data_IF_271640543701
#
_entry.id   IF_271640543701
#
_cell.length_a   1.000
_cell.length_b   1.000
_cell.length_c   1.000
_cell.angle_alpha   90.00
_cell.angle_beta   90.00
_cell.angle_gamma   90.00
#
_symmetry.space_group_name_H-M   'P 1'
#
loop_
_entity.id
_entity.type
_entity.pdbx_description
1 polymer ?
#
# COMPACT_ATOMS: atom_id res chain seq x y z
N UNK A 1 5.04 -21.55 -25.07
CA UNK A 1 5.47 -20.35 -24.72
C UNK A 1 4.78 -20.07 -23.52
N UNK A 2 4.99 -20.65 -22.21
CA UNK A 2 4.23 -20.19 -20.96
C UNK A 2 4.86 -18.51 -20.73
N UNK A 3 3.56 -17.84 -20.70
CA UNK A 3 3.55 -16.37 -19.75
C UNK A 3 3.44 -16.42 -18.66
N UNK A 4 4.98 -16.70 -18.15
CA UNK A 4 4.75 -16.40 -16.46
C UNK A 4 4.27 -14.86 -17.01
N UNK A 5 3.19 -14.68 -15.67
CA UNK A 5 2.61 -13.62 -15.33
C UNK A 5 4.01 -12.59 -14.37
N UNK A 6 4.46 -11.34 -15.28
CA UNK A 6 5.11 -10.35 -14.50
C UNK A 6 4.87 -10.63 -12.80
N UNK A 7 5.69 -10.92 -11.82
CA UNK A 7 5.64 -10.78 -10.43
C UNK A 7 4.46 -9.36 -9.83
N UNK A 8 5.16 -8.15 -10.70
CA UNK A 8 4.12 -7.21 -10.66
C UNK A 8 3.49 -6.94 -11.20
N UNK A 9 2.69 -7.69 -12.27
CA UNK A 9 1.31 -7.36 -12.87
C UNK A 9 0.48 -8.16 -11.98
N UNK A 10 1.01 -9.20 -11.31
CA UNK A 10 0.15 -10.18 -10.14
C UNK A 10 -0.33 -9.71 -9.22
N UNK A 11 0.57 -8.86 -8.40
CA UNK A 11 0.87 -7.82 -7.48
C UNK A 11 -0.56 -6.68 -7.59
N UNK A 12 0.00 -5.76 -8.54
CA UNK A 12 -0.73 -4.55 -9.37
C UNK A 12 -2.04 -5.57 -9.11
N UNK A 13 -3.37 -6.42 -9.94
CA UNK A 13 -4.13 -7.06 -9.62
C UNK A 13 -4.49 -7.30 -8.49
N UNK A 14 -3.83 -7.41 -8.01
CA UNK A 14 -4.08 -8.18 -6.23
C UNK A 14 -4.14 -6.88 -5.50
N UNK A 15 -3.95 -5.76 -5.56
CA UNK A 15 -3.63 -4.56 -5.46
C UNK A 15 -5.03 -3.94 -5.79
N UNK A 16 -5.41 -3.87 -7.05
CA UNK A 16 -6.69 -3.15 -7.72
C UNK A 16 -7.99 -4.00 -7.02
N UNK A 17 -7.80 -5.30 -7.27
CA UNK A 17 -8.92 -5.95 -6.39
C UNK A 17 -9.28 -5.79 -5.06
N UNK A 18 -8.29 -5.69 -3.75
CA UNK A 18 -8.37 -5.04 -2.68
C UNK A 18 -8.62 -3.70 -2.73
N UNK A 19 -8.59 -2.83 -3.24
CA UNK A 19 -8.81 -1.61 -3.14
C UNK A 19 -10.44 -1.77 -3.82
N UNK A 20 -10.94 -2.91 -4.76
CA UNK A 20 -12.08 -2.63 -5.55
C UNK A 20 -13.14 -3.21 -4.48
N UNK A 21 -12.94 -4.42 -3.80
CA UNK A 21 -13.72 -5.27 -3.08
C UNK A 21 -13.52 -5.31 -0.92
N UNK A 22 -12.24 -5.01 -1.35
CA UNK A 22 -11.88 -4.58 0.09
C UNK A 22 -12.27 -3.62 1.00
N UNK A 23 -12.41 -3.78 2.47
CA UNK A 23 -12.99 -2.96 3.38
C UNK A 23 -11.94 -1.62 3.48
N UNK A 24 -12.59 -0.56 3.67
CA UNK A 24 -11.49 0.75 3.63
C UNK A 24 -11.20 0.98 5.17
N UNK A 25 -9.89 1.44 5.49
CA UNK A 25 -9.44 1.57 6.84
C UNK A 25 -8.18 3.10 6.18
N UNK A 26 -8.59 3.88 7.42
CA UNK A 26 -7.08 4.64 7.17
C UNK A 26 -5.92 3.95 7.60
N UNK A 27 -4.74 4.52 7.29
CA UNK A 27 -3.34 4.03 7.83
C UNK A 27 -2.41 5.47 7.97
N UNK A 28 -2.19 5.23 9.22
CA UNK A 28 -1.09 6.46 9.46
C UNK A 28 0.61 5.48 9.52
N UNK A 29 1.51 6.76 8.19
CA UNK A 29 2.84 5.53 8.45
C UNK A 29 3.35 6.59 9.37
N UNK A 30 3.79 4.64 10.08
CA UNK A 30 5.17 4.61 11.30
C UNK A 30 6.11 4.58 10.43
N UNK A 31 6.95 3.97 9.83
CA UNK A 31 8.31 3.97 9.23
C UNK A 31 7.96 4.17 7.36
N UNK A 32 9.06 4.27 6.78
CA UNK A 32 9.36 3.95 5.44
C UNK A 32 10.42 4.03 5.48
N UNK A 33 10.78 2.81 4.50
CA UNK A 33 12.43 2.45 3.89
C UNK A 33 12.87 1.37 2.76
N UNK A 34 13.41 2.16 1.66
CA UNK A 34 13.31 1.55 0.40
C UNK A 34 13.61 0.10 0.23
N UNK A 35 13.08 -0.86 -0.28
CA UNK A 35 13.57 -2.22 -0.67
C UNK A 35 14.19 -2.06 -2.09
N UNK A 36 15.72 -3.37 -1.99
CA UNK A 36 16.18 -3.40 -2.96
C UNK A 36 17.65 -2.03 -3.28
N UNK A 37 18.29 -2.58 -4.24
CA UNK A 37 19.24 -1.51 -5.01
C UNK A 37 18.72 -0.87 -5.87
N UNK A 38 18.85 0.44 -5.29
CA UNK A 38 19.17 1.51 -6.18
C UNK A 38 18.00 2.10 -7.17
N UNK A 39 16.80 2.78 -6.85
CA UNK A 39 16.35 3.34 -7.45
C UNK A 39 16.96 4.31 -8.65
N UNK A 40 16.53 3.44 -10.10
CA UNK A 40 17.14 3.93 -11.06
C UNK A 40 16.44 5.35 -11.65
N UNK A 41 15.45 6.13 -11.19
CA UNK A 41 14.69 6.54 -11.53
C UNK A 41 13.39 6.50 -12.94
N UNK A 42 13.43 5.53 -13.13
CA UNK A 42 12.99 4.85 -14.50
C UNK A 42 11.55 4.24 -14.29
N UNK A 43 11.29 3.93 -12.63
CA UNK A 43 10.41 3.27 -12.27
C UNK A 43 9.77 3.85 -10.99
N UNK A 44 8.71 3.46 -10.44
CA UNK A 44 7.93 3.93 -8.97
C UNK A 44 9.21 3.24 -7.97
N UNK A 45 9.71 4.46 -6.90
CA UNK A 45 10.19 3.23 -6.01
C UNK A 45 9.23 2.54 -5.22
N UNK A 46 10.21 1.37 -4.82
CA UNK A 46 9.60 -0.39 -4.12
C UNK A 46 9.93 0.72 -2.45
N UNK A 47 8.93 0.80 -2.02
CA UNK A 47 8.71 0.97 0.01
C UNK A 47 8.39 -0.18 0.67
N UNK A 48 8.84 -0.25 1.82
CA UNK A 48 7.88 -1.09 2.57
C UNK A 48 7.80 0.29 4.05
N UNK A 49 6.59 0.02 3.98
CA UNK A 49 5.70 0.66 4.94
C UNK A 49 5.74 -0.04 6.05
N UNK A 50 5.81 0.22 7.11
CA UNK A 50 5.40 -0.09 8.21
C UNK A 50 4.16 0.93 8.87
N UNK A 51 2.73 0.48 8.85
CA UNK A 51 1.81 1.24 9.26
C UNK A 51 0.90 0.90 10.12
N UNK A 52 -0.19 1.68 10.66
CA UNK A 52 -0.58 2.10 11.26
C UNK A 52 -1.75 1.57 10.87
N UNK A 53 -3.28 0.49 11.08
CA UNK A 53 -4.47 0.64 10.32
C UNK A 53 -5.71 0.83 11.55
N UNK A 54 -6.59 1.58 11.18
CA UNK A 54 -7.69 1.90 11.68
C UNK A 54 -8.96 1.58 10.87
N UNK A 55 -9.46 0.79 11.34
CA UNK A 55 -10.91 0.40 10.95
C UNK A 55 -11.98 0.66 11.66
N UNK A 56 -13.35 1.16 11.25
CA UNK A 56 -14.40 1.64 12.16
C UNK A 56 -14.55 0.46 13.37
N UNK A 57 -14.47 -0.81 12.36
CA UNK A 57 -15.24 -2.19 12.86
C UNK A 57 -14.58 -2.55 14.14
N UNK A 58 -13.07 -2.06 13.60
CA UNK A 58 -12.12 -3.22 14.63
C UNK A 58 -11.54 -2.19 15.80
N UNK A 59 -11.95 -2.95 17.20
CA UNK A 59 -11.81 -2.16 18.31
C UNK A 59 -10.30 -1.06 18.49
N UNK A 60 -9.82 -1.72 17.96
CA UNK A 60 -7.96 -1.13 18.35
C UNK A 60 -7.43 -0.69 17.05
N UNK A 61 -6.19 -0.33 16.68
CA UNK A 61 -5.08 0.21 15.63
C UNK A 61 -4.23 -1.13 15.36
N UNK A 62 -3.88 -1.92 14.68
CA UNK A 62 -2.65 -2.48 14.21
C UNK A 62 -2.00 -2.21 13.48
N UNK A 63 -0.38 -3.06 13.50
CA UNK A 63 0.10 -2.42 13.00
C UNK A 63 0.36 -3.68 11.25
N UNK A 64 0.96 -3.19 10.53
CA UNK A 64 1.22 -4.08 9.30
C UNK A 64 2.03 -3.63 8.36
N UNK A 65 3.01 -4.29 7.66
CA UNK A 65 4.03 -4.29 7.34
C UNK A 65 3.93 -4.13 5.73
N UNK A 66 3.93 -3.76 4.63
CA UNK A 66 3.84 -3.58 3.19
C UNK A 66 4.86 -3.39 1.98
N UNK A 67 5.08 -3.67 1.07
CA UNK A 67 5.92 -3.73 0.39
C UNK A 67 5.43 -3.24 -1.00
N UNK A 68 5.41 -2.37 -1.34
CA UNK A 68 4.77 -1.65 -2.01
C UNK A 68 5.44 -0.42 -3.01
N UNK A 69 5.23 -0.83 -5.14
CA UNK A 69 5.49 1.11 -5.23
C UNK A 69 4.58 1.62 -5.02
N UNK A 70 5.61 2.97 -4.90
CA UNK A 70 5.02 4.23 -4.30
C UNK A 70 5.18 5.20 -6.02
N UNK A 71 3.90 5.98 -6.19
CA UNK A 71 4.02 6.93 -7.12
C UNK A 71 5.12 7.78 -7.12
N UNK A 72 5.67 8.14 -7.88
CA UNK A 72 7.00 9.64 -7.35
C UNK A 72 5.55 10.78 -6.87
N UNK A 73 4.56 10.99 -7.83
CA UNK A 73 3.64 12.17 -7.12
C UNK A 73 3.31 11.79 -6.12
N UNK A 74 3.30 10.79 -5.19
CA UNK A 74 2.54 10.34 -4.10
C UNK A 74 4.28 10.34 -2.84
N UNK A 75 5.01 10.47 -3.40
CA UNK A 75 6.36 10.00 -2.13
C UNK A 75 6.00 10.29 -1.05
N UNK A 76 5.85 11.99 -1.01
CA UNK A 76 5.83 13.00 0.22
C UNK A 76 4.94 12.37 1.18
N UNK A 77 3.78 11.19 0.59
CA UNK A 77 2.51 10.88 1.49
C UNK A 77 3.15 9.30 2.43
N UNK A 78 4.61 8.75 1.82
CA UNK A 78 4.78 7.77 2.53
C UNK A 78 6.41 8.00 3.94
N UNK A 79 5.83 9.88 4.14
CA UNK A 79 6.64 10.02 5.25
C UNK A 79 5.92 10.08 6.93
N UNK A 80 6.25 10.25 8.20
CA UNK A 80 6.67 9.73 9.15
C UNK A 80 5.14 10.54 9.37
N UNK A 81 4.04 9.85 10.03
CA UNK A 81 2.71 9.98 10.37
C UNK A 81 1.90 10.38 9.60
N UNK A 82 1.78 10.62 8.08
CA UNK A 82 1.21 11.16 6.89
C UNK A 82 -0.13 10.04 7.35
N UNK A 83 -1.05 10.57 6.84
CA UNK A 83 -2.22 9.35 7.04
C UNK A 83 -2.73 9.15 5.23
N UNK A 84 -2.77 7.77 5.08
CA UNK A 84 -3.45 7.25 3.59
C UNK A 84 -4.29 6.44 3.80
N UNK A 85 -5.13 6.37 2.73
CA UNK A 85 -6.43 5.73 2.86
C UNK A 85 -6.17 4.42 2.09
N UNK A 86 -6.46 3.46 3.02
CA UNK A 86 -5.84 2.02 2.54
C UNK A 86 -7.26 1.11 2.20
N UNK A 87 -6.89 -0.25 1.76
CA UNK A 87 -8.24 -1.30 2.11
C UNK A 87 -7.34 -2.45 1.74
N UNK A 88 -8.03 -3.21 2.88
CA UNK A 88 -7.56 -4.40 2.98
C UNK A 88 -8.55 -5.37 2.94
N UNK A 89 -8.30 -6.81 2.91
CA UNK A 89 -9.53 -8.16 3.19
C UNK A 89 -9.05 -8.64 4.74
N UNK A 90 -10.53 -8.91 5.20
CA UNK A 90 -10.15 -9.49 6.64
C UNK A 90 -9.90 -10.84 6.55
N UNK A 91 -10.49 -11.54 5.55
CA UNK A 91 -9.39 -12.86 5.50
C UNK A 91 -8.74 -13.62 6.06
N UNK A 92 -7.49 -12.27 6.15
CA UNK A 92 -6.17 -12.33 6.09
C UNK A 92 -5.89 -11.71 7.18
N UNK A 93 -6.25 -11.15 8.21
CA UNK A 93 -6.23 -10.45 9.21
C UNK A 93 -5.46 -8.89 9.12
N UNK A 94 -5.55 -8.44 7.46
CA UNK A 94 -5.32 -7.19 6.92
C UNK A 94 -3.44 -7.58 6.80
N UNK A 95 -2.74 -8.28 6.72
CA UNK A 95 -1.65 -8.48 5.57
C UNK A 95 -1.76 -8.47 4.41
N UNK A 96 -3.35 -8.71 3.61
CA UNK A 96 -3.03 -7.99 2.32
C UNK A 96 -4.17 -7.06 2.18
N UNK A 97 -3.23 -5.83 2.22
CA UNK A 97 -3.46 -4.26 2.43
C UNK A 97 -3.44 -3.59 1.32
N UNK A 98 -4.23 -3.00 0.42
CA UNK A 98 -3.91 -2.25 -0.70
C UNK A 98 -3.95 -0.43 -0.19
N UNK A 99 -2.73 0.22 -0.77
CA UNK A 99 -2.82 1.99 -0.53
C UNK A 99 -3.42 2.10 -1.63
N UNK A 100 -4.35 3.57 -1.25
CA UNK A 100 -5.26 4.10 -2.22
C UNK A 100 -4.31 5.31 -2.51
N UNK A 101 -3.32 5.45 -3.49
CA UNK A 101 -2.06 6.77 -3.38
C UNK A 101 -3.51 7.78 -3.92
N UNK A 102 -4.41 7.56 -5.62
CA UNK A 102 -5.20 8.21 -5.84
C UNK A 102 -6.35 9.31 -5.07
N UNK A 103 -6.53 8.52 -3.90
CA UNK A 103 -7.89 8.77 -3.21
C UNK A 103 -6.99 9.81 -1.94
N UNK A 104 -5.86 9.19 -1.40
CA UNK A 104 -4.43 10.02 -0.57
C UNK A 104 -4.75 11.27 -1.52
N UNK A 105 -4.13 11.23 -2.43
CA UNK A 105 -3.78 12.86 -3.05
C UNK A 105 -4.72 13.62 -3.52
N UNK A 106 -5.91 13.60 -3.33
CA UNK A 106 -7.34 14.63 -3.08
C UNK A 106 -7.31 14.50 -5.17
N UNK A 107 -7.20 13.45 -5.65
CA UNK A 107 -7.42 13.94 -7.25
C UNK A 107 -9.18 13.57 -7.31
N UNK A 108 -9.77 14.35 -7.05
CA UNK A 108 -11.09 14.76 -7.87
C UNK A 108 -10.89 14.59 -9.36
#
# INVERSE_FOLDING_TARGET
MLFVPDLEETARVGIAKILADGRRADATVLAAAPVGAEYSGRDDPVLRLDLELRAWDEPKPWRVRVVQQVPLAAINLADLGQRLEVAFFTVDRGESVAIDWAATLGDE
#
